data_IF_337113268968
#
_entry.id   IF_337113268968
#
_cell.length_a   1.000
_cell.length_b   1.000
_cell.length_c   1.000
_cell.angle_alpha   90.00
_cell.angle_beta   90.00
_cell.angle_gamma   90.00
#
_symmetry.space_group_name_H-M   'P 1'
#
loop_
_entity.id
_entity.type
_entity.pdbx_description
1 polymer ?
#
# COMPACT_ATOMS: atom_id res chain seq x y z
N UNK A 1 -15.81 38.97 14.10
CA UNK A 1 -16.61 37.99 14.31
C UNK A 1 -16.53 36.74 14.03
N UNK A 2 -16.26 36.49 12.71
CA UNK A 2 -16.21 35.24 11.14
C UNK A 2 -14.85 34.56 12.22
N UNK A 3 -13.96 35.96 12.08
CA UNK A 3 -12.23 35.35 12.14
C UNK A 3 -11.85 34.47 13.28
N UNK A 4 -12.83 34.93 14.65
CA UNK A 4 -12.97 34.16 16.28
C UNK A 4 -13.08 32.98 15.91
N UNK A 5 -14.30 32.48 14.86
CA UNK A 5 -14.69 31.42 15.39
C UNK A 5 -13.77 30.58 14.57
N UNK A 6 -13.14 30.92 13.39
CA UNK A 6 -12.26 30.22 12.30
C UNK A 6 -11.11 30.16 13.22
N UNK A 7 -10.66 30.98 14.18
CA UNK A 7 -9.48 30.78 14.83
C UNK A 7 -9.35 29.73 16.24
N UNK A 8 -10.99 29.64 16.83
CA UNK A 8 -11.25 28.95 17.90
C UNK A 8 -11.39 27.29 17.14
N UNK A 9 -11.83 26.63 15.63
CA UNK A 9 -12.17 25.81 14.85
C UNK A 9 -10.77 25.21 14.86
N UNK A 10 -9.77 26.07 14.43
CA UNK A 10 -8.62 25.97 13.72
C UNK A 10 -7.84 25.41 15.09
N UNK A 11 -7.80 26.08 15.98
CA UNK A 11 -7.03 25.68 17.32
C UNK A 11 -7.58 24.09 17.88
N UNK A 12 -9.07 23.84 18.05
CA UNK A 12 -9.43 22.76 18.26
C UNK A 12 -9.21 21.81 17.21
N UNK A 13 -9.24 21.45 15.92
CA UNK A 13 -8.59 20.66 14.95
C UNK A 13 -6.93 20.74 15.25
N UNK A 14 -6.23 21.82 15.33
CA UNK A 14 -4.86 21.33 15.48
C UNK A 14 -4.69 20.75 16.52
N UNK A 15 -5.07 20.61 17.89
CA UNK A 15 -5.00 19.89 19.22
C UNK A 15 -5.12 18.74 18.89
N UNK A 16 -6.33 18.50 18.16
CA UNK A 16 -7.08 16.98 18.11
C UNK A 16 -5.60 16.41 17.00
N UNK A 17 -5.49 16.88 16.08
CA UNK A 17 -4.15 16.34 14.99
C UNK A 17 -3.42 16.07 15.82
N UNK A 18 -2.59 17.12 16.58
CA UNK A 18 -1.39 17.05 17.59
C UNK A 18 -1.74 15.49 18.34
N UNK A 19 -2.63 15.10 19.45
CA UNK A 19 -2.93 14.18 20.03
C UNK A 19 -2.99 12.72 19.19
N UNK A 20 -3.68 12.78 18.48
CA UNK A 20 -3.54 11.65 17.12
C UNK A 20 -2.49 10.94 16.76
N UNK A 21 -1.45 12.08 15.78
CA UNK A 21 -0.12 12.14 15.65
C UNK A 21 0.55 11.33 16.22
N UNK A 22 0.90 11.72 17.71
CA UNK A 22 1.65 10.97 18.54
C UNK A 22 1.62 9.85 18.13
N UNK A 23 0.67 9.17 17.85
CA UNK A 23 0.14 7.59 18.17
C UNK A 23 0.30 6.84 16.56
N UNK A 24 0.81 7.90 15.92
CA UNK A 24 0.49 7.09 14.64
C UNK A 24 2.02 7.48 13.72
N UNK A 25 2.43 6.05 13.29
CA UNK A 25 3.90 5.89 12.59
C UNK A 25 3.72 6.33 10.83
N UNK A 26 4.06 7.30 10.45
CA UNK A 26 4.58 7.26 9.31
C UNK A 26 5.30 6.24 8.07
N UNK A 27 4.68 5.86 7.36
CA UNK A 27 4.93 4.48 6.48
C UNK A 27 4.52 5.00 5.00
N UNK A 28 5.61 5.12 4.39
CA UNK A 28 5.46 5.06 3.10
C UNK A 28 5.83 4.76 2.01
N UNK A 29 4.98 3.68 0.76
CA UNK A 29 5.90 2.90 0.19
C UNK A 29 6.27 3.67 -1.47
N UNK A 30 6.98 3.03 -2.01
CA UNK A 30 7.40 3.39 -3.43
C UNK A 30 6.83 2.06 -4.46
N UNK A 31 6.18 2.43 -5.42
CA UNK A 31 5.91 1.78 -6.90
C UNK A 31 6.97 1.04 -6.98
N UNK A 32 6.89 -0.64 -6.78
CA UNK A 32 7.81 -1.62 -7.24
C UNK A 32 8.41 -1.91 -5.91
N UNK A 33 7.92 -1.43 -5.28
CA UNK A 33 8.32 -2.32 -3.75
C UNK A 33 7.08 -3.33 -3.38
N UNK A 34 8.14 -4.37 -3.15
CA UNK A 34 7.20 -5.51 -2.01
C UNK A 34 6.48 -5.57 -1.09
N UNK A 35 5.41 -5.63 -1.06
CA UNK A 35 4.96 -5.28 0.33
C UNK A 35 3.52 -6.95 0.49
N UNK A 36 3.35 -6.69 1.93
CA UNK A 36 2.57 -7.58 2.07
C UNK A 36 1.40 -7.44 2.85
N UNK A 37 -0.30 -7.64 1.77
CA UNK A 37 -1.16 -7.29 1.61
C UNK A 37 -2.04 -7.55 3.07
N UNK A 38 -2.61 -6.92 4.32
CA UNK A 38 -3.71 -7.70 4.67
C UNK A 38 -5.08 -7.13 4.26
N UNK A 39 -5.61 -8.44 4.41
CA UNK A 39 -6.89 -8.66 3.53
C UNK A 39 -7.65 -8.86 4.94
N UNK A 40 -8.72 -7.97 5.10
CA UNK A 40 -9.70 -7.54 5.75
C UNK A 40 -10.91 -8.88 5.81
N UNK A 41 -11.89 -9.19 6.76
CA UNK A 41 -12.51 -10.45 6.57
C UNK A 41 -14.11 -10.04 5.32
N UNK A 42 -14.76 -8.90 5.35
CA UNK A 42 -15.62 -7.91 4.39
C UNK A 42 -15.14 -8.32 3.30
N UNK A 43 -13.72 -8.57 2.95
CA UNK A 43 -13.25 -8.88 1.52
C UNK A 43 -13.16 -10.02 1.05
N UNK A 44 -13.38 -10.93 1.96
CA UNK A 44 -13.59 -12.58 1.68
C UNK A 44 -14.86 -12.96 1.42
N UNK A 45 -15.07 -13.62 0.68
CA UNK A 45 -16.46 -14.58 -0.11
C UNK A 45 -16.87 -15.20 1.91
N UNK A 46 -18.07 -15.32 1.77
CA UNK A 46 -18.60 -15.86 2.67
C UNK A 46 -17.76 -17.64 2.96
N UNK A 47 -18.13 -17.94 4.09
CA UNK A 47 -17.24 -19.06 4.61
C UNK A 47 -15.55 -19.35 3.95
N UNK A 48 -15.07 -18.42 3.14
CA UNK A 48 -13.44 -18.52 2.75
C UNK A 48 -12.65 -18.16 4.05
N UNK A 49 -13.14 -17.58 4.80
CA UNK A 49 -12.50 -16.63 6.30
C UNK A 49 -12.52 -18.20 7.13
N UNK A 50 -11.04 -18.33 7.74
CA UNK A 50 -10.66 -19.64 8.77
C UNK A 50 -10.47 -18.82 10.15
N UNK A 51 -10.52 -19.21 10.86
CA UNK A 51 -9.55 -18.40 12.62
C UNK A 51 -8.16 -18.40 12.04
N UNK A 52 -7.42 -19.50 11.52
CA UNK A 52 -6.15 -20.00 11.27
C UNK A 52 -5.56 -19.69 9.78
N UNK A 53 -6.63 -18.86 8.64
CA UNK A 53 -6.08 -18.59 7.69
C UNK A 53 -5.06 -17.66 7.69
N UNK A 54 -3.80 -17.55 6.70
CA UNK A 54 -2.86 -16.28 6.71
C UNK A 54 -3.64 -15.34 6.64
N UNK A 55 -3.55 -14.38 7.23
CA UNK A 55 -4.11 -12.59 7.28
C UNK A 55 -3.62 -11.62 5.92
N UNK A 56 -2.52 -11.97 5.81
CA UNK A 56 -1.55 -11.34 4.85
C UNK A 56 -1.20 -12.08 3.85
N UNK A 57 -1.67 -11.37 2.58
CA UNK A 57 -1.80 -11.95 1.35
C UNK A 57 0.03 -11.80 1.02
N UNK A 58 1.07 -12.21 0.39
CA UNK A 58 2.04 -12.24 -0.06
C UNK A 58 3.17 -11.22 -0.45
N UNK A 59 4.51 -11.52 -0.62
CA UNK A 59 4.90 -10.53 -1.35
C UNK A 59 4.25 -9.66 -2.59
N UNK A 60 3.57 -8.90 -2.50
CA UNK A 60 3.33 -8.16 -4.00
C UNK A 60 3.72 -6.79 -3.91
N UNK A 61 3.79 -6.15 -5.32
CA UNK A 61 4.41 -5.24 -5.80
C UNK A 61 3.31 -3.77 -5.99
N UNK A 62 3.94 -3.09 -5.46
CA UNK A 62 2.96 -1.82 -5.46
C UNK A 62 2.83 -1.17 -6.88
N UNK A 63 1.79 -1.17 -7.58
CA UNK A 63 1.93 -1.10 -9.12
C UNK A 63 2.14 0.49 -9.22
N UNK A 64 0.83 1.36 -8.91
CA UNK A 64 1.47 2.73 -7.97
C UNK A 64 0.51 3.06 -7.19
N UNK A 65 1.42 4.86 -6.54
CA UNK A 65 0.53 5.42 -5.65
C UNK A 65 -0.32 6.40 -5.73
N UNK A 66 -1.32 6.61 -5.35
CA UNK A 66 -2.55 7.26 -5.34
C UNK A 66 -1.85 8.41 -4.41
N UNK A 67 -1.67 7.89 -2.95
CA UNK A 67 -1.59 9.05 -1.88
C UNK A 67 -0.72 8.51 -1.06
N UNK A 68 0.03 9.41 -0.08
CA UNK A 68 0.85 8.69 0.79
C UNK A 68 -0.37 7.69 1.83
N UNK A 69 -1.55 8.00 1.89
CA UNK A 69 -2.78 7.03 2.49
C UNK A 69 -3.41 5.74 1.72
N UNK A 70 -3.02 5.57 0.60
CA UNK A 70 -3.54 5.13 -0.63
C UNK A 70 -2.94 4.36 -1.45
N UNK A 71 -2.72 3.17 -1.96
CA UNK A 71 -1.97 2.95 -2.79
C UNK A 71 -2.15 1.62 -3.79
N UNK A 72 -2.09 1.45 -5.10
CA UNK A 72 -2.40 0.28 -5.94
C UNK A 72 -1.77 -0.18 -5.70
N UNK A 73 -2.15 -2.24 -5.59
CA UNK A 73 -0.90 -2.97 -5.57
C UNK A 73 -0.98 -4.16 -6.66
N UNK A 74 -0.40 -4.93 -7.54
CA UNK A 74 -0.77 -5.94 -8.10
C UNK A 74 -1.16 -7.34 -7.72
N UNK A 75 -2.36 -7.50 -7.44
CA UNK A 75 -3.66 -8.40 -7.00
C UNK A 75 -3.34 -9.78 -7.86
N UNK A 76 -2.84 -10.97 -7.50
CA UNK A 76 -3.52 -11.69 -8.78
C UNK A 76 -4.52 -12.26 -8.99
N UNK A 77 -5.11 -12.49 -10.22
CA UNK A 77 -6.26 -12.45 -10.89
C UNK A 77 -7.26 -13.41 -9.96
N UNK A 78 -7.12 -14.20 -9.32
CA UNK A 78 -7.67 -15.16 -8.78
C UNK A 78 -8.29 -14.64 -7.30
N UNK A 79 -7.54 -13.22 -7.15
CA UNK A 79 -8.26 -12.53 -6.03
C UNK A 79 -9.59 -11.28 -6.36
N UNK A 80 -10.95 -11.91 -6.23
CA UNK A 80 -11.37 -10.91 -6.88
C UNK A 80 -11.98 -9.43 -5.68
N UNK A 81 -10.96 -9.52 -5.08
CA UNK A 81 -11.22 -8.14 -4.81
C UNK A 81 -10.64 -7.05 -5.50
N UNK A 82 -11.07 -5.11 -5.24
CA UNK A 82 -9.92 -4.25 -5.04
C UNK A 82 -8.69 -4.46 -4.65
N UNK A 83 -7.99 -3.75 -5.61
CA UNK A 83 -6.21 -3.55 -6.04
C UNK A 83 -5.87 -2.59 -5.28
N UNK A 84 -6.87 -1.44 -4.31
CA UNK A 84 -6.62 -0.36 -3.87
C UNK A 84 -6.52 -0.73 -2.51
N UNK A 85 -5.57 -0.37 -1.60
CA UNK A 85 -4.97 -1.14 0.10
C UNK A 85 -5.01 0.51 0.53
N UNK A 86 -5.30 0.73 1.59
CA UNK A 86 -5.28 1.77 3.05
C UNK A 86 -3.42 1.27 3.45
N UNK A 87 -2.67 2.43 3.90
CA UNK A 87 -1.30 2.14 4.10
C UNK A 87 -1.27 1.63 5.63
N UNK A 88 -2.43 1.56 6.59
CA UNK A 88 -2.75 0.71 7.31
C UNK A 88 -3.01 -1.12 7.10
N UNK A 89 -3.13 -1.23 6.34
CA UNK A 89 -3.13 -2.75 6.05
C UNK A 89 -1.90 -3.12 5.04
N UNK A 90 -0.88 -2.29 4.55
CA UNK A 90 -0.06 -2.71 3.61
C UNK A 90 1.63 -2.29 5.56
N UNK A 91 2.24 -3.76 5.20
CA UNK A 91 3.48 -4.36 5.61
C UNK A 91 4.38 -4.18 4.58
N UNK A 92 5.23 -3.71 4.72
CA UNK A 92 6.62 -4.01 4.30
C UNK A 92 6.97 -5.70 4.18
N UNK A 93 8.08 -6.14 3.12
CA UNK A 93 8.01 -7.25 2.83
C UNK A 93 9.65 -7.52 3.41
N UNK A 94 9.41 -8.74 4.22
CA UNK A 94 10.78 -9.34 5.16
C UNK A 94 11.15 -10.33 3.74
N UNK A 95 12.44 -10.55 3.53
CA UNK A 95 12.96 -11.65 2.76
C UNK A 95 13.05 -12.49 4.45
N UNK A 96 12.82 -13.87 4.24
CA UNK A 96 13.11 -14.59 5.58
C UNK A 96 14.90 -14.78 5.71
N UNK A 97 15.63 -14.76 4.79
CA UNK A 97 17.03 -14.85 4.72
C UNK A 97 17.51 -13.88 3.72
N UNK A 98 18.74 -13.49 3.61
CA UNK A 98 19.56 -13.16 2.53
C UNK A 98 19.87 -12.95 1.32
N UNK A 99 19.29 -13.53 0.76
CA UNK A 99 18.63 -13.78 -0.58
C UNK A 99 18.47 -12.40 -1.37
N UNK A 100 19.22 -12.02 -1.78
CA UNK A 100 18.91 -10.25 -2.51
C UNK A 100 18.34 -11.10 -4.19
N UNK A 101 16.91 -10.33 -4.52
CA UNK A 101 16.25 -11.07 -5.71
C UNK A 101 16.37 -9.69 -6.16
N UNK A 102 17.67 -10.29 -7.15
CA UNK A 102 17.82 -9.52 -8.61
C UNK A 102 16.56 -9.81 -9.49
N UNK A 103 15.73 -8.76 -9.21
CA UNK A 103 14.69 -9.23 -10.71
C UNK A 103 15.81 -8.26 -11.64
N UNK A 104 16.01 -9.22 -12.45
CA UNK A 104 16.98 -9.14 -14.13
C UNK A 104 16.18 -8.55 -14.82
N UNK A 105 15.93 -7.50 -15.07
CA UNK A 105 15.23 -6.47 -16.08
C UNK A 105 15.49 -6.79 -17.40
N UNK A 106 15.79 -8.23 -17.95
CA UNK A 106 15.65 -8.06 -19.51
C UNK A 106 14.08 -8.08 -19.93
N UNK A 107 13.73 -7.37 -21.18
CA UNK A 107 14.19 -6.87 -22.27
C UNK A 107 14.43 -5.15 -22.60
N UNK A 108 15.33 -5.04 -22.96
CA UNK A 108 15.92 -4.22 -23.67
C UNK A 108 16.15 -4.50 -25.03
N UNK A 109 15.20 -4.32 -26.12
CA UNK A 109 14.95 -4.36 -27.48
C UNK A 109 15.07 -3.47 -27.72
N UNK A 110 16.45 -2.51 -28.06
CA UNK A 110 17.01 -1.81 -28.96
C UNK A 110 16.23 -1.34 -30.39
N UNK A 111 15.63 -0.78 -31.11
CA UNK A 111 15.07 -0.73 -32.54
C UNK A 111 16.56 -0.07 -33.36
N UNK A 112 16.84 -1.17 -34.46
CA UNK A 112 17.61 -0.41 -35.62
C UNK A 112 16.86 -0.73 -36.71
N UNK A 113 16.89 0.67 -37.38
CA UNK A 113 15.89 0.43 -38.87
C UNK A 113 17.57 0.23 -39.85
N UNK A 114 16.88 0.20 -41.05
CA UNK A 114 17.48 0.34 -42.41
C UNK A 114 18.50 -0.23 -42.56
N UNK A 115 18.99 -0.97 -44.18
CA UNK A 115 18.51 -1.15 -45.32
C UNK A 115 19.53 -1.34 -46.15
N UNK A 116 18.43 -1.90 -47.38
CA UNK A 116 18.84 -2.52 -48.67
C UNK A 116 17.95 -2.65 -49.48
#
# INVERSE_FOLDING_TARGET
MLDNVRSTLQASNDSYKQAADIHRRHRTFQPGELVMVRMRKERYPAGTYSKLSPRKLGPVAIKHKISDNAYVVELPSDVLTSSTFNVADISPFHPPDAAGTEIDSSDTNTATEGEN
#
